data_IF_772813859825
#
_entry.id   IF_772813859825
#
_cell.length_a   1.000
_cell.length_b   1.000
_cell.length_c   1.000
_cell.angle_alpha   90.00
_cell.angle_beta   90.00
_cell.angle_gamma   90.00
#
_symmetry.space_group_name_H-M   'P 1'
#
loop_
_entity.id
_entity.type
_entity.pdbx_description
1 polymer ?
#
# COMPACT_ATOMS: atom_id res chain seq x y z
N UNK A 1 11.02 -4.67 5.66
CA UNK A 1 12.24 -5.16 6.68
C UNK A 1 11.46 -4.24 8.26
N UNK A 2 11.60 -2.82 7.65
CA UNK A 2 10.97 -2.06 9.21
C UNK A 2 10.10 -1.69 10.07
N UNK A 3 8.95 -2.46 9.70
CA UNK A 3 7.84 -3.46 10.23
C UNK A 3 8.11 -4.76 11.37
N UNK A 4 9.07 -5.55 10.32
CA UNK A 4 9.18 -6.64 10.79
C UNK A 4 9.88 -6.53 11.77
N UNK A 5 11.02 -5.61 11.68
CA UNK A 5 12.00 -5.12 13.17
C UNK A 5 11.96 -4.36 14.26
N UNK A 6 10.39 -3.76 14.03
CA UNK A 6 9.52 -3.64 15.33
C UNK A 6 8.46 -4.65 15.57
N UNK A 7 8.91 -5.72 15.23
CA UNK A 7 8.00 -6.98 15.67
C UNK A 7 6.63 -7.04 15.25
N UNK A 8 6.42 -6.74 13.93
CA UNK A 8 5.04 -6.45 13.05
C UNK A 8 5.13 -7.90 12.52
N UNK A 9 3.82 -8.92 12.54
CA UNK A 9 3.87 -9.58 11.37
C UNK A 9 3.31 -9.28 10.23
N UNK A 10 4.21 -9.46 9.24
CA UNK A 10 3.76 -9.05 7.89
C UNK A 10 2.74 -10.43 7.22
N UNK A 11 1.68 -10.59 7.60
CA UNK A 11 0.81 -11.68 6.81
C UNK A 11 -0.08 -11.40 5.16
N UNK A 12 0.54 -10.49 4.77
CA UNK A 12 0.13 -10.36 3.04
C UNK A 12 0.79 -9.16 2.51
N UNK A 13 0.99 -9.53 1.38
CA UNK A 13 1.53 -8.35 0.16
C UNK A 13 0.88 -8.28 -0.92
N UNK A 14 1.11 -7.25 -1.83
CA UNK A 14 0.80 -7.06 -2.70
C UNK A 14 2.03 -6.20 -3.61
N UNK A 15 1.93 -6.77 -5.36
CA UNK A 15 3.36 -6.32 -5.96
C UNK A 15 2.44 -6.61 -7.48
N UNK A 16 2.86 -6.01 -8.68
CA UNK A 16 2.10 -6.25 -9.74
C UNK A 16 3.75 -6.80 -10.97
N UNK A 17 4.69 -6.10 -10.13
CA UNK A 17 6.00 -6.32 -11.06
C UNK A 17 6.36 -7.89 -10.65
N UNK A 18 6.69 -8.47 -11.36
CA UNK A 18 7.48 -10.30 -11.43
C UNK A 18 8.97 -10.26 -11.21
N UNK A 19 9.60 -9.16 -11.82
CA UNK A 19 10.68 -8.83 -11.18
C UNK A 19 11.18 -8.84 -9.60
N UNK A 20 10.18 -7.86 -9.00
CA UNK A 20 10.29 -7.06 -8.08
C UNK A 20 10.00 -8.23 -7.20
N UNK A 21 9.26 -9.26 -7.24
CA UNK A 21 8.37 -10.32 -6.08
C UNK A 21 9.50 -10.97 -6.89
N UNK A 22 10.24 -11.33 -7.64
CA UNK A 22 11.17 -12.39 -7.36
C UNK A 22 12.29 -12.51 -6.53
N UNK A 23 12.70 -10.96 -6.86
CA UNK A 23 14.14 -10.63 -5.97
C UNK A 23 13.40 -10.04 -4.33
N UNK A 24 12.13 -9.65 -4.54
CA UNK A 24 11.43 -9.68 -3.05
C UNK A 24 11.43 -11.28 -2.22
N UNK A 25 11.25 -12.32 -2.92
CA UNK A 25 11.23 -13.60 -2.49
C UNK A 25 12.29 -14.32 -1.95
N UNK A 26 13.20 -14.07 -3.29
CA UNK A 26 14.88 -14.65 -2.63
C UNK A 26 15.33 -13.36 -1.32
N UNK A 27 15.38 -12.14 -1.73
CA UNK A 27 15.87 -11.15 -0.15
C UNK A 27 15.01 -11.71 0.78
N UNK A 28 13.95 -12.20 0.84
CA UNK A 28 13.46 -12.22 2.24
C UNK A 28 13.29 -14.25 2.54
N UNK A 29 13.66 -14.81 2.18
CA UNK A 29 14.58 -16.07 1.89
C UNK A 29 15.55 -16.13 2.48
N UNK A 30 16.45 -15.29 1.86
CA UNK A 30 17.91 -15.46 2.47
C UNK A 30 18.20 -15.11 3.74
N UNK A 31 17.21 -13.92 4.39
CA UNK A 31 17.56 -12.44 5.56
C UNK A 31 16.68 -13.76 6.24
N UNK A 32 15.98 -14.44 6.19
CA UNK A 32 14.52 -14.52 7.25
C UNK A 32 14.25 -16.04 7.35
N UNK A 33 14.98 -16.57 6.68
CA UNK A 33 15.05 -18.19 6.23
C UNK A 33 13.15 -18.79 6.01
N UNK A 34 12.43 -18.05 5.62
CA UNK A 34 10.86 -18.03 4.88
C UNK A 34 11.28 -19.06 3.46
N UNK A 35 10.37 -19.78 3.23
CA UNK A 35 10.56 -20.73 2.41
C UNK A 35 9.30 -19.31 1.45
N UNK A 36 10.19 -19.18 0.01
CA UNK A 36 9.70 -18.33 -1.11
C UNK A 36 8.23 -18.69 -1.41
N UNK A 37 7.97 -20.23 -0.98
CA UNK A 37 6.60 -20.16 -1.74
C UNK A 37 5.24 -20.10 -0.35
N UNK A 38 5.84 -19.72 0.54
CA UNK A 38 5.33 -19.93 1.68
C UNK A 38 4.88 -18.42 2.32
N UNK A 39 5.51 -17.09 1.26
CA UNK A 39 5.01 -15.23 1.55
C UNK A 39 3.61 -15.65 0.53
N UNK A 40 3.02 -15.30 1.28
CA UNK A 40 1.54 -15.11 1.01
C UNK A 40 1.14 -13.43 0.49
N UNK A 41 1.11 -13.24 -0.99
CA UNK A 41 1.43 -12.42 -2.01
C UNK A 41 0.39 -12.65 -2.89
N UNK A 42 -0.21 -11.65 -3.22
CA UNK A 42 -0.45 -10.88 -4.77
C UNK A 42 -0.25 -10.60 -5.40
N UNK A 43 0.05 -11.01 -6.60
CA UNK A 43 0.90 -10.89 -7.79
C UNK A 43 -0.56 -10.17 -8.50
N UNK A 44 -0.20 -8.79 -8.23
CA UNK A 44 -1.38 -8.48 -9.88
C UNK A 44 -1.97 -6.67 -9.21
N UNK A 45 -2.20 -5.85 -9.94
CA UNK A 45 -2.74 -4.49 -9.76
C UNK A 45 -3.85 -4.39 -8.65
N UNK A 46 -3.04 -3.64 -7.47
CA UNK A 46 -3.59 -2.77 -6.41
C UNK A 46 -5.33 -2.00 -7.11
N UNK A 47 -5.91 -2.13 -8.25
CA UNK A 47 -7.00 -1.72 -9.04
C UNK A 47 -7.70 -2.81 -8.78
N UNK A 48 -7.41 -3.80 -8.44
CA UNK A 48 -8.47 -5.22 -8.02
C UNK A 48 -8.49 -5.32 -7.05
N UNK A 49 -7.64 -5.06 -5.90
CA UNK A 49 -7.82 -5.28 -4.58
C UNK A 49 -9.50 -5.75 -4.14
N UNK A 50 -9.62 -6.32 -3.21
CA UNK A 50 -10.85 -6.55 -2.79
C UNK A 50 -11.19 -7.09 -1.53
N UNK A 51 -12.54 -6.82 -1.01
CA UNK A 51 -12.60 -7.77 0.82
C UNK A 51 -12.42 -8.55 0.29
N UNK A 52 -13.41 -9.46 -0.43
CA UNK A 52 -13.09 -11.11 -0.61
C UNK A 52 -11.54 -11.58 -1.02
N UNK A 53 -10.55 -10.73 -1.62
CA UNK A 53 -9.26 -11.55 -2.27
C UNK A 53 -8.37 -11.61 -0.92
N UNK A 54 -8.58 -9.88 -0.29
CA UNK A 54 -7.64 -10.38 1.47
C UNK A 54 -8.28 -11.26 2.58
N UNK A 55 -9.75 -11.73 2.28
CA UNK A 55 -10.23 -12.20 3.38
C UNK A 55 -9.98 -13.98 3.06
N UNK A 56 -9.73 -14.22 1.38
CA UNK A 56 -9.23 -15.74 1.03
C UNK A 56 -7.69 -16.23 1.55
N UNK A 57 -7.11 -15.07 1.84
CA UNK A 57 -5.43 -14.72 2.27
C UNK A 57 -4.86 -14.87 3.65
N UNK A 58 -6.03 -13.86 4.37
CA UNK A 58 -5.69 -13.46 5.71
C UNK A 58 -7.06 -14.38 6.67
N UNK A 59 -6.26 -14.23 7.42
CA UNK A 59 -6.86 -14.73 8.90
C UNK A 59 -8.39 -14.00 9.25
N UNK A 60 -9.46 -14.51 8.77
CA UNK A 60 -10.66 -13.83 9.10
C UNK A 60 -10.79 -13.02 10.68
N UNK A 61 -10.03 -13.56 11.43
CA UNK A 61 -9.94 -12.91 12.60
C UNK A 61 -9.29 -11.28 13.03
N UNK A 62 -8.03 -11.67 12.06
CA UNK A 62 -7.45 -10.14 11.72
C UNK A 62 -8.64 -8.94 11.32
N UNK A 63 -8.58 -9.29 10.03
CA UNK A 63 -9.94 -8.67 9.35
C UNK A 63 -11.41 -7.95 10.08
N UNK A 64 -11.63 -9.15 10.77
CA UNK A 64 -12.76 -8.85 11.72
C UNK A 64 -12.72 -8.50 12.81
N UNK A 65 -11.51 -8.63 13.09
CA UNK A 65 -11.47 -7.47 14.82
C UNK A 65 -10.21 -6.38 14.32
N UNK A 66 -10.52 -5.88 13.27
CA UNK A 66 -9.67 -4.98 13.00
C UNK A 66 -8.09 -4.91 13.28
N UNK A 67 -7.76 -5.72 13.37
CA UNK A 67 -6.32 -5.99 14.61
C UNK A 67 -5.18 -6.15 13.29
N UNK A 68 -5.25 -5.07 12.69
CA UNK A 68 -4.19 -4.99 11.20
C UNK A 68 -3.91 -3.52 10.99
N UNK A 69 -2.25 -3.53 10.21
CA UNK A 69 -2.38 -2.09 9.88
C UNK A 69 -2.48 -2.33 8.26
N UNK A 70 -2.68 -1.35 7.40
CA UNK A 70 -1.95 -1.13 5.99
C UNK A 70 -0.72 -0.18 5.51
N UNK A 71 0.28 -0.95 4.93
CA UNK A 71 1.38 0.29 4.68
C UNK A 71 1.65 -0.22 3.29
N UNK A 72 2.42 0.87 2.73
CA UNK A 72 2.24 1.34 1.71
C UNK A 72 3.10 2.58 1.04
N UNK A 73 3.82 2.82 -0.31
CA UNK A 73 3.88 3.69 -1.19
C UNK A 73 3.30 3.84 -2.37
N UNK A 74 2.30 4.38 -2.72
CA UNK A 74 1.62 3.96 -4.05
C UNK A 74 2.94 4.67 -5.04
N UNK A 75 2.63 4.33 -6.35
CA UNK A 75 3.89 5.01 -7.48
C UNK A 75 3.37 6.32 -7.26
N UNK A 76 4.57 7.02 -6.92
CA UNK A 76 5.36 8.59 -7.20
C UNK A 76 5.15 9.29 -8.27
N UNK A 77 5.33 8.83 -10.04
CA UNK A 77 6.00 9.80 -10.77
C UNK A 77 5.48 10.59 -11.12
N UNK A 78 4.01 10.68 -11.01
CA UNK A 78 3.19 12.08 -11.29
C UNK A 78 2.92 12.89 -9.80
N UNK A 79 3.53 12.79 -8.51
CA UNK A 79 3.94 13.88 -7.87
C UNK A 79 5.74 14.45 -8.05
N UNK A 80 6.22 13.50 -8.57
CA UNK A 80 7.74 14.06 -8.64
C UNK A 80 8.14 15.06 -9.66
N UNK A 81 8.97 15.87 -9.70
CA UNK A 81 9.59 17.38 -10.26
C UNK A 81 10.25 15.96 -11.43
N UNK A 82 11.01 15.11 -11.64
CA UNK A 82 11.37 14.39 -12.62
C UNK A 82 9.92 13.80 -13.91
N UNK A 83 8.93 13.49 -13.50
CA UNK A 83 7.74 12.94 -13.84
C UNK A 83 7.02 14.40 -14.71
N UNK A 84 6.00 13.84 -15.01
CA UNK A 84 4.58 14.53 -15.93
C UNK A 84 4.25 15.30 -14.76
N UNK A 85 4.14 15.26 -13.87
CA UNK A 85 3.70 16.03 -12.68
C UNK A 85 2.16 16.72 -12.66
N UNK A 86 1.68 15.64 -13.10
CA UNK A 86 0.12 15.52 -13.93
C UNK A 86 -0.49 15.20 -11.58
N UNK A 87 -0.04 14.75 -11.18
CA UNK A 87 -0.74 14.38 -9.67
C UNK A 87 -1.82 13.48 -10.00
N UNK A 88 -3.31 13.71 -9.22
CA UNK A 88 -4.07 13.44 -9.28
C UNK A 88 -4.36 12.37 -11.05
N UNK A 89 -3.92 13.06 -11.63
CA UNK A 89 -4.87 13.20 -13.42
C UNK A 89 -3.76 11.91 -14.19
N UNK A 90 -3.25 11.65 -13.62
CA UNK A 90 -1.93 11.13 -13.55
C UNK A 90 -2.52 9.25 -13.80
N UNK A 91 -1.77 8.13 -14.52
CA UNK A 91 -1.90 7.00 -14.10
C UNK A 91 -1.79 6.53 -12.87
N UNK A 92 -0.21 7.43 -12.78
CA UNK A 92 0.23 6.62 -10.73
C UNK A 92 -0.44 7.31 -10.34
N UNK A 93 -0.96 9.00 -10.16
CA UNK A 93 -1.47 9.38 -9.23
C UNK A 93 -2.86 9.11 -9.02
N UNK A 94 -3.85 8.21 -9.87
CA UNK A 94 -4.82 7.68 -9.30
C UNK A 94 -4.65 6.60 -8.36
N UNK A 95 -3.62 5.76 -8.38
CA UNK A 95 -3.47 4.60 -7.19
C UNK A 95 -2.67 4.99 -5.90
N UNK A 96 -2.43 6.26 -5.76
CA UNK A 96 -2.66 6.66 -4.42
C UNK A 96 -4.10 6.92 -3.84
N UNK A 97 -4.86 7.70 -4.75
CA UNK A 97 -6.71 7.46 -4.19
C UNK A 97 -7.11 6.11 -4.14
N UNK A 98 -6.62 5.01 -4.60
CA UNK A 98 -6.98 3.78 -4.77
C UNK A 98 -6.68 3.14 -3.63
N UNK A 99 -5.31 3.86 -2.95
CA UNK A 99 -4.53 3.02 -1.89
C UNK A 99 -5.31 3.80 -0.81
N UNK A 100 -5.81 5.04 -0.62
CA UNK A 100 -6.76 5.40 0.43
C UNK A 100 -7.96 4.82 0.12
N UNK A 101 -8.83 4.31 -0.82
CA UNK A 101 -10.20 3.73 -0.85
C UNK A 101 -9.57 2.47 -0.67
N UNK A 102 -8.94 1.89 -0.38
CA UNK A 102 -8.85 0.40 0.39
C UNK A 102 -8.32 0.36 2.23
N UNK A 103 -7.48 2.07 2.63
CA UNK A 103 -7.82 2.03 3.97
C UNK A 103 -9.31 2.22 4.37
N UNK A 104 -9.82 3.09 3.44
CA UNK A 104 -11.36 3.67 4.21
C UNK A 104 -12.33 2.34 4.29
N UNK A 105 -11.74 1.20 2.70
CA UNK A 105 -12.60 -0.14 2.78
C UNK A 105 -12.65 -0.90 3.80
N UNK A 106 -11.12 -1.21 4.44
CA UNK A 106 -10.72 -1.92 5.34
C UNK A 106 -10.61 -1.59 6.80
N UNK A 107 -10.42 -0.44 6.94
CA UNK A 107 -10.80 0.02 8.64
C UNK A 107 -9.73 -0.11 9.28
N UNK A 108 -8.59 -0.32 8.77
CA UNK A 108 -7.50 -0.93 9.70
C UNK A 108 -7.09 0.24 11.10
N UNK A 109 -6.50 -0.54 12.31
CA UNK A 109 -6.17 0.04 13.07
C UNK A 109 -5.22 1.41 13.04
N UNK A 110 -3.94 1.44 11.88
CA UNK A 110 -3.58 2.00 11.91
C UNK A 110 -3.02 2.03 10.13
N UNK A 111 -2.44 2.91 9.46
CA UNK A 111 -2.28 3.03 8.00
C UNK A 111 -0.77 4.06 7.94
N UNK A 112 0.01 3.60 7.28
CA UNK A 112 0.83 4.51 6.59
C UNK A 112 1.39 4.64 4.75
N UNK A 113 1.42 5.69 4.49
CA UNK A 113 1.11 5.90 3.03
C UNK A 113 2.64 7.23 3.06
N UNK A 114 3.46 6.28 2.43
CA UNK A 114 4.67 6.66 1.96
C UNK A 114 4.91 7.35 0.30
N UNK A 115 5.31 8.82 0.17
CA UNK A 115 5.24 9.24 -0.87
C UNK A 115 6.39 10.48 -1.00
N UNK A 116 6.64 10.99 -2.13
CA UNK A 116 7.95 11.93 -2.07
C UNK A 116 7.23 13.32 -1.70
N UNK A 117 8.54 14.10 -1.03
CA UNK A 117 7.78 15.66 -0.97
C UNK A 117 7.13 16.48 -1.96
N UNK A 118 7.51 16.07 -3.15
CA UNK A 118 6.66 16.47 -4.65
C UNK A 118 5.63 16.31 -3.91
N UNK A 119 5.03 15.47 -3.65
CA UNK A 119 3.49 15.70 -2.82
C UNK A 119 2.74 16.55 -2.01
N UNK A 120 3.65 17.44 -1.31
CA UNK A 120 3.25 18.64 -0.20
C UNK A 120 3.96 20.02 -1.12
N UNK A 121 4.43 19.71 -1.69
CA UNK A 121 5.10 20.92 -2.69
C UNK A 121 4.54 22.09 -3.64
N UNK A 122 3.39 21.59 -4.48
CA UNK A 122 2.69 22.46 -5.02
C UNK A 122 1.45 22.20 -4.53
N UNK A 123 0.45 23.80 -4.85
CA UNK A 123 -0.68 23.57 -4.10
C UNK A 123 -1.92 22.66 -4.25
N UNK A 124 -1.54 22.09 -5.96
CA UNK A 124 -2.81 21.46 -6.64
C UNK A 124 -2.26 20.04 -5.86
N UNK A 125 -1.27 19.53 -5.40
CA UNK A 125 -1.01 18.55 -4.83
C UNK A 125 -1.32 18.41 -3.07
N UNK A 126 -1.22 19.37 -2.84
CA UNK A 126 -1.66 19.31 -0.85
C UNK A 126 -2.87 19.46 -1.88
N UNK A 127 -3.79 20.32 -2.05
CA UNK A 127 -5.17 20.18 -2.32
C UNK A 127 -5.90 19.08 -2.17
N UNK A 128 -5.52 17.96 -3.42
CA UNK A 128 -5.38 16.32 -3.98
C UNK A 128 -5.27 15.52 -2.39
N UNK A 129 -4.09 15.68 -2.14
CA UNK A 129 -3.55 15.06 -0.41
C UNK A 129 -4.93 15.89 0.77
N UNK A 130 -5.17 16.85 0.45
CA UNK A 130 -6.14 17.35 1.83
C UNK A 130 -8.02 16.52 1.63
N UNK A 131 -7.75 16.33 0.60
CA UNK A 131 -9.01 15.95 -0.24
C UNK A 131 -9.30 14.04 0.48
N UNK A 132 -8.10 13.78 0.02
CA UNK A 132 -7.79 12.64 0.73
C UNK A 132 -7.78 12.02 2.15
N UNK A 133 -7.14 12.96 3.04
CA UNK A 133 -7.17 12.85 4.57
C UNK A 133 -8.54 13.44 4.82
N UNK A 134 -8.98 13.87 3.95
CA UNK A 134 -11.17 14.51 4.73
C UNK A 134 -11.60 13.36 3.92
N UNK A 135 -11.24 12.74 3.04
CA UNK A 135 -11.98 11.07 2.76
C UNK A 135 -11.93 10.17 4.63
N UNK A 136 -10.20 10.41 4.87
CA UNK A 136 -10.03 8.99 6.33
C UNK A 136 -10.65 9.59 7.73
N UNK A 137 -10.81 11.32 7.81
CA UNK A 137 -10.80 11.65 8.67
C UNK A 137 -12.32 11.44 9.43
N UNK A 138 -13.19 11.11 9.01
CA UNK A 138 -14.48 10.03 9.38
C UNK A 138 -14.20 9.05 10.70
N UNK A 139 -13.53 8.15 10.13
CA UNK A 139 -12.82 7.15 11.15
C UNK A 139 -11.28 6.91 11.95
N UNK A 140 -10.54 8.40 11.94
CA UNK A 140 -9.32 8.22 12.60
C UNK A 140 -9.23 9.56 12.54
#
# INVERSE_FOLDING_TARGET
MGFRSADFDIVWHNEINTDFITGFKHGHSKLYGVNPQDINLFEGSIETISKSIVRENVSSGLIDNNDFGIIGGPPCPDFSNAGKNLGKDGENGKLTGIFVDIINDFHPKFFTLENVKGLIQKSTHRKYLADLLYKLSKEY
#
